data_IF_478567720547
#
_entry.id   IF_478567720547
#
_cell.length_a   1.000
_cell.length_b   1.000
_cell.length_c   1.000
_cell.angle_alpha   90.00
_cell.angle_beta   90.00
_cell.angle_gamma   90.00
#
_symmetry.space_group_name_H-M   'P 1'
#
loop_
_entity.id
_entity.type
_entity.pdbx_description
1 polymer ?
#
# COMPACT_ATOMS: atom_id res chain seq x y z
N UNK A 1 -7.93 -8.58 54.58
CA UNK A 1 -9.33 -8.57 53.71
C UNK A 1 -8.39 -7.62 52.57
N UNK A 2 -8.20 -6.41 52.67
CA UNK A 2 -7.64 -5.43 51.48
C UNK A 2 -6.71 -6.85 50.86
N UNK A 3 -5.37 -7.62 51.35
CA UNK A 3 -5.03 -8.66 50.48
C UNK A 3 -5.66 -9.08 49.34
N UNK A 4 -6.59 -9.66 49.69
CA UNK A 4 -7.24 -10.89 49.24
C UNK A 4 -7.55 -10.21 47.84
N UNK A 5 -8.42 -9.22 48.22
CA UNK A 5 -8.80 -8.20 46.78
C UNK A 5 -7.92 -7.78 45.82
N UNK A 6 -6.23 -7.42 46.50
CA UNK A 6 -5.32 -6.95 45.63
C UNK A 6 -5.54 -8.89 45.05
N UNK A 7 -4.90 -9.15 45.69
CA UNK A 7 -4.72 -10.90 44.72
C UNK A 7 -5.84 -11.06 43.88
N UNK A 8 -6.86 -11.20 43.82
CA UNK A 8 -8.24 -11.38 42.74
C UNK A 8 -8.22 -10.45 42.40
N UNK A 9 -7.79 -8.88 41.98
CA UNK A 9 -7.83 -8.13 41.08
C UNK A 9 -6.44 -8.44 39.85
N UNK A 10 -5.66 -9.21 40.68
CA UNK A 10 -3.75 -9.41 40.05
C UNK A 10 -4.60 -10.70 39.29
N UNK A 11 -5.30 -11.66 39.99
CA UNK A 11 -5.96 -12.77 38.76
C UNK A 11 -6.50 -12.55 38.07
N UNK A 12 -7.41 -11.53 38.27
CA UNK A 12 -8.58 -11.16 36.72
C UNK A 12 -7.66 -10.23 35.63
N UNK A 13 -6.44 -9.86 36.02
CA UNK A 13 -6.04 -8.63 35.25
C UNK A 13 -5.17 -9.97 34.39
N UNK A 14 -4.36 -10.98 34.93
CA UNK A 14 -3.65 -12.05 34.46
C UNK A 14 -4.56 -13.04 33.02
N UNK A 15 -5.80 -13.29 34.22
CA UNK A 15 -6.82 -13.74 33.33
C UNK A 15 -7.31 -13.67 31.68
N UNK A 16 -7.81 -11.80 31.91
CA UNK A 16 -7.31 -10.70 30.97
C UNK A 16 -6.56 -10.44 29.75
N UNK A 17 -5.11 -10.33 30.51
CA UNK A 17 -4.08 -10.98 28.75
C UNK A 17 -3.63 -11.98 28.65
N UNK A 18 -4.57 -13.03 29.17
CA UNK A 18 -3.71 -14.34 28.58
C UNK A 18 -5.22 -15.08 27.57
N UNK A 19 -6.42 -14.19 27.82
CA UNK A 19 -7.06 -14.77 26.77
C UNK A 19 -6.45 -13.65 25.72
N UNK A 20 -5.47 -14.12 24.84
CA UNK A 20 -4.71 -13.59 23.68
C UNK A 20 -5.82 -13.39 22.26
N UNK A 21 -5.87 -11.74 22.63
CA UNK A 21 -6.62 -11.16 21.31
C UNK A 21 -6.56 -11.78 20.01
N UNK A 22 -6.85 -12.98 19.60
CA UNK A 22 -7.09 -13.55 18.42
C UNK A 22 -6.74 -12.52 17.11
N UNK A 23 -6.16 -11.54 17.19
CA UNK A 23 -6.33 -10.75 15.69
C UNK A 23 -6.72 -11.34 14.25
N UNK A 24 -7.29 -12.69 14.00
CA UNK A 24 -7.38 -13.09 12.90
C UNK A 24 -8.83 -14.31 13.42
N UNK A 25 -9.53 -14.10 14.50
CA UNK A 25 -10.45 -15.23 15.00
C UNK A 25 -11.95 -14.75 13.73
N UNK A 26 -11.32 -13.52 13.49
CA UNK A 26 -13.26 -13.29 12.37
C UNK A 26 -12.43 -12.96 10.77
N UNK A 27 -11.49 -13.92 10.39
CA UNK A 27 -10.73 -13.34 9.24
C UNK A 27 -11.55 -15.23 7.75
N UNK A 28 -12.25 -14.89 7.36
CA UNK A 28 -12.49 -16.08 6.69
C UNK A 28 -11.33 -17.18 6.14
N UNK A 29 -11.76 -18.82 6.13
CA UNK A 29 -10.89 -19.37 5.87
C UNK A 29 -11.21 -19.24 4.26
N UNK A 30 -9.72 -19.67 4.11
CA UNK A 30 -8.57 -19.57 2.46
C UNK A 30 -8.51 -17.99 2.75
N UNK A 31 -8.64 -16.66 3.60
CA UNK A 31 -8.13 -15.82 3.82
C UNK A 31 -7.23 -15.07 4.73
N UNK A 32 -6.44 -13.94 3.93
CA UNK A 32 -5.36 -13.83 4.82
C UNK A 32 -5.39 -12.48 5.45
N UNK A 33 -5.22 -11.94 6.64
CA UNK A 33 -4.92 -10.92 7.05
C UNK A 33 -3.96 -9.98 6.39
N UNK A 34 -3.68 -9.07 5.87
CA UNK A 34 -3.00 -7.74 5.06
C UNK A 34 -2.67 -7.25 6.34
N UNK A 35 -0.95 -7.46 6.90
CA UNK A 35 -0.34 -6.68 8.21
C UNK A 35 0.53 -5.63 7.39
N UNK A 36 0.34 -5.21 6.50
CA UNK A 36 1.05 -3.66 5.89
C UNK A 36 1.90 -4.50 4.70
N UNK A 37 2.58 -3.39 3.87
CA UNK A 37 3.86 -4.06 3.24
C UNK A 37 5.40 -3.75 3.92
N UNK A 38 6.45 -4.43 3.43
CA UNK A 38 7.73 -3.82 3.52
C UNK A 38 8.01 -3.04 2.28
N UNK A 39 9.14 -2.24 2.85
CA UNK A 39 9.75 -1.13 1.73
C UNK A 39 9.64 -1.98 0.62
N UNK A 40 9.35 -0.79 -0.84
CA UNK A 40 9.68 -1.21 -1.79
C UNK A 40 11.00 -1.83 -2.22
N UNK A 41 11.42 -2.59 -3.06
CA UNK A 41 12.44 -3.11 -3.10
C UNK A 41 12.91 -2.29 -4.84
N UNK A 42 13.76 -1.92 -5.22
CA UNK A 42 13.98 -1.19 -6.68
C UNK A 42 15.30 -1.91 -7.01
N UNK A 43 15.35 -2.95 -8.00
CA UNK A 43 16.42 -3.48 -8.07
C UNK A 43 17.25 -3.03 -9.02
N UNK A 44 17.22 -2.08 -10.09
CA UNK A 44 17.95 -1.78 -10.94
C UNK A 44 17.68 0.06 -10.25
N UNK A 45 18.54 0.63 -9.50
CA UNK A 45 18.43 1.91 -9.14
C UNK A 45 19.42 2.81 -9.80
N UNK A 46 18.40 3.43 -10.89
CA UNK A 46 18.77 4.65 -11.19
C UNK A 46 18.63 6.01 -10.81
N UNK A 47 19.44 7.06 -9.92
CA UNK A 47 19.63 7.77 -9.02
C UNK A 47 19.64 9.05 -9.90
N UNK A 48 18.94 9.49 -11.03
CA UNK A 48 18.34 10.35 -11.53
C UNK A 48 17.16 11.03 -10.72
N UNK A 49 16.89 12.71 -10.82
CA UNK A 49 16.02 12.97 -10.05
C UNK A 49 14.88 12.85 -11.04
N UNK A 50 14.35 12.67 -12.12
CA UNK A 50 13.59 11.83 -12.77
C UNK A 50 12.90 10.62 -12.46
N UNK A 51 13.79 9.27 -12.34
CA UNK A 51 13.85 7.91 -11.37
C UNK A 51 12.86 8.08 -10.34
N UNK A 52 13.59 9.06 -9.53
CA UNK A 52 13.71 9.34 -7.95
C UNK A 52 11.88 9.86 -7.83
N UNK A 53 11.70 10.97 -8.59
CA UNK A 53 9.95 11.16 -8.78
C UNK A 53 8.91 10.24 -9.85
N UNK A 54 9.50 9.08 -10.10
CA UNK A 54 9.02 8.27 -11.01
C UNK A 54 8.76 7.75 -9.34
N UNK A 55 9.83 6.86 -8.58
CA UNK A 55 9.79 5.87 -7.41
C UNK A 55 8.66 6.81 -6.12
N UNK A 56 8.95 8.11 -5.95
CA UNK A 56 7.94 7.91 -4.98
C UNK A 56 6.37 8.05 -5.75
N UNK A 57 6.21 8.46 -7.03
CA UNK A 57 4.80 8.14 -7.41
C UNK A 57 4.51 6.62 -7.42
N UNK A 58 5.39 5.98 -7.69
CA UNK A 58 5.17 4.33 -7.45
C UNK A 58 4.77 3.75 -6.24
N UNK A 59 5.45 4.37 -5.21
CA UNK A 59 5.32 4.24 -3.81
C UNK A 59 3.85 4.61 -3.32
N UNK A 60 3.62 5.81 -3.81
CA UNK A 60 1.88 5.79 -3.52
C UNK A 60 1.76 5.03 -4.31
N UNK A 61 1.19 4.79 -5.42
CA UNK A 61 0.12 3.77 -6.45
C UNK A 61 0.37 2.44 -5.86
N UNK A 62 1.76 2.02 -5.35
CA UNK A 62 1.80 0.39 -4.69
C UNK A 62 1.17 0.74 -3.29
N UNK A 63 0.98 1.32 -2.49
CA UNK A 63 0.36 1.43 -1.15
C UNK A 63 -0.73 0.67 -0.87
N UNK A 64 -1.10 0.16 -0.15
CA UNK A 64 -1.88 -0.07 1.09
C UNK A 64 -2.52 0.00 2.31
N UNK A 65 -2.80 0.53 3.21
CA UNK A 65 -3.40 1.18 4.24
C UNK A 65 -3.27 -0.02 5.17
N UNK A 66 -2.22 -0.66 6.02
CA UNK A 66 -3.37 -1.94 6.67
C UNK A 66 -3.93 -1.24 8.41
N UNK A 67 -4.75 -2.23 8.50
CA UNK A 67 -5.58 -2.33 10.31
C UNK A 67 -3.98 -1.38 10.96
N UNK A 68 -4.35 -0.38 11.76
CA UNK A 68 -3.41 0.15 12.46
C UNK A 68 -2.32 1.25 12.03
N UNK A 69 -2.49 1.57 10.77
CA UNK A 69 -1.63 2.18 9.94
C UNK A 69 -1.61 3.69 11.10
N UNK A 70 -0.43 4.48 11.18
CA UNK A 70 0.10 5.06 11.99
C UNK A 70 0.38 6.29 10.76
N UNK A 71 -0.62 7.63 10.47
CA UNK A 71 -0.58 8.39 9.57
C UNK A 71 -0.58 8.38 8.43
N UNK A 72 -1.39 6.90 8.18
CA UNK A 72 -1.89 6.48 6.83
C UNK A 72 -0.84 5.62 5.97
N UNK A 73 0.28 5.78 6.75
CA UNK A 73 1.86 4.64 6.32
C UNK A 73 1.42 3.11 5.85
N UNK A 74 1.92 2.44 4.74
CA UNK A 74 1.28 1.18 4.37
C UNK A 74 2.42 0.28 5.30
N UNK A 75 3.50 0.95 5.57
CA UNK A 75 4.31 0.14 6.40
C UNK A 75 4.57 0.43 8.36
N UNK A 76 4.21 1.45 8.49
CA UNK A 76 4.16 2.07 9.56
C UNK A 76 2.80 1.60 10.75
N UNK A 77 2.77 0.82 11.74
CA UNK A 77 1.54 0.64 12.24
C UNK A 77 1.94 0.34 13.93
N UNK A 78 0.83 1.13 14.36
CA UNK A 78 0.50 0.88 16.03
C UNK A 78 0.53 -0.31 16.53
N UNK A 79 1.22 -0.58 17.13
CA UNK A 79 0.96 -2.04 18.28
C UNK A 79 -0.03 -2.54 18.69
N UNK A 80 -0.88 -1.53 19.10
CA UNK A 80 -2.23 -1.37 19.36
C UNK A 80 -3.79 -1.24 18.30
N UNK A 81 -3.55 -2.78 18.00
CA UNK A 81 -4.65 -2.51 16.91
C UNK A 81 -6.27 -2.97 17.52
N UNK A 82 -6.54 -1.59 18.03
CA UNK A 82 -8.03 -1.50 18.97
C UNK A 82 -9.16 -1.90 18.27
N UNK A 83 -9.41 -1.45 17.18
CA UNK A 83 -9.91 -1.28 16.48
C UNK A 83 -10.51 -2.90 15.51
N UNK A 84 -9.63 -3.30 15.46
CA UNK A 84 -9.22 -4.39 14.83
C UNK A 84 -9.92 -6.22 15.76
N UNK A 85 -9.59 -5.63 17.17
CA UNK A 85 -9.39 -6.14 18.19
C UNK A 85 -11.10 -6.41 18.64
N UNK A 86 -11.32 -4.95 18.79
CA UNK A 86 -12.97 -4.56 18.79
C UNK A 86 -14.08 -5.63 17.67
N UNK A 87 -13.06 -5.42 16.62
CA UNK A 87 -14.19 -5.97 15.21
C UNK A 87 -14.37 -7.87 15.88
N UNK A 88 -13.05 -7.97 16.35
CA UNK A 88 -13.12 -9.42 15.85
C UNK A 88 -13.24 -10.31 17.39
N UNK A 89 -13.50 -9.21 18.50
CA UNK A 89 -14.13 -9.99 19.65
C UNK A 89 -15.94 -9.66 19.43
N UNK A 90 -16.89 -8.55 18.74
CA UNK A 90 -18.22 -8.20 18.93
C UNK A 90 -18.92 -8.45 17.15
N UNK A 91 -17.73 -8.18 16.63
CA UNK A 91 -18.70 -8.61 14.75
C UNK A 91 -19.69 -9.69 14.44
N UNK A 92 -19.27 -10.76 15.34
CA UNK A 92 -20.56 -12.13 15.22
C UNK A 92 -21.42 -11.93 16.74
N UNK A 93 -21.56 -11.18 17.42
CA UNK A 93 -22.52 -10.84 18.39
C UNK A 93 -24.07 -9.90 17.43
N UNK A 94 -24.71 -10.67 19.02
CA UNK A 94 -26.37 -10.60 18.53
C UNK A 94 -26.48 -9.43 18.95
N UNK A 95 -26.30 -8.90 20.22
CA UNK A 95 -26.81 -8.10 20.81
C UNK A 95 -26.99 -6.73 20.13
N UNK A 96 -27.83 -5.91 20.89
CA UNK A 96 -27.55 -4.15 20.35
C UNK A 96 -25.92 -3.65 20.93
N UNK A 97 -26.01 -4.19 21.84
CA UNK A 97 -24.33 -3.39 22.50
C UNK A 97 -23.22 -4.53 21.58
N UNK A 98 -23.37 -5.13 21.01
CA UNK A 98 -22.09 -5.78 19.83
C UNK A 98 -22.17 -4.93 19.09
N UNK A 99 -23.53 -4.47 18.11
CA UNK A 99 -23.51 -3.86 17.04
C UNK A 99 -23.31 -2.21 17.00
N UNK A 100 -23.55 -1.51 18.29
CA UNK A 100 -23.10 -0.36 18.77
C UNK A 100 -21.95 -0.22 18.98
N UNK A 101 -20.67 -1.24 19.75
CA UNK A 101 -19.69 -1.25 19.80
C UNK A 101 -18.64 -1.65 18.47
N UNK A 102 -18.71 -2.13 17.87
CA UNK A 102 -18.92 -2.49 16.94
C UNK A 102 -18.85 -1.18 15.67
N UNK A 103 -19.80 -0.83 15.50
CA UNK A 103 -20.33 0.58 14.81
C UNK A 103 -19.51 1.67 15.24
N UNK A 104 -19.14 2.06 16.39
CA UNK A 104 -18.78 3.17 16.79
C UNK A 104 -16.84 2.81 17.06
N UNK A 105 -16.52 1.73 17.40
CA UNK A 105 -14.91 1.94 17.42
C UNK A 105 -14.56 0.54 16.69
N UNK A 106 -14.95 -0.49 16.09
CA UNK A 106 -14.64 -1.31 15.36
C UNK A 106 -14.17 -1.22 14.03
N UNK A 107 -13.12 -1.66 13.39
CA UNK A 107 -12.43 -1.85 12.23
C UNK A 107 -12.45 -3.13 11.47
N UNK A 108 -12.50 -3.26 10.44
CA UNK A 108 -12.58 -4.46 9.61
C UNK A 108 -11.57 -4.67 9.10
N UNK A 109 -10.76 -6.09 9.13
CA UNK A 109 -9.98 -6.53 9.08
C UNK A 109 -9.82 -6.01 7.18
N UNK A 110 -8.65 -5.72 6.84
CA UNK A 110 -7.98 -5.55 5.93
C UNK A 110 -7.29 -7.02 5.30
N UNK A 111 -8.12 -7.40 4.15
CA UNK A 111 -7.78 -9.03 4.02
C UNK A 111 -6.40 -8.70 2.49
N UNK A 112 -5.80 -9.62 2.15
CA UNK A 112 -5.19 -9.34 1.21
C UNK A 112 -6.21 -9.73 0.12
N UNK A 113 -7.01 -10.11 -0.69
CA UNK A 113 -7.90 -9.71 -1.21
C UNK A 113 -8.21 -8.32 -1.86
N UNK A 114 -8.40 -7.52 -0.61
CA UNK A 114 -8.67 -6.31 -0.67
C UNK A 114 -7.45 -5.29 -0.96
N UNK A 115 -6.59 -5.82 -0.52
CA UNK A 115 -5.39 -5.29 -0.57
C UNK A 115 -5.25 -5.57 -2.40
N UNK A 116 -5.04 -6.35 -2.95
CA UNK A 116 -5.30 -6.24 -4.31
C UNK A 116 -4.33 -6.20 -5.05
N UNK A 117 -3.29 -6.67 -4.55
CA UNK A 117 -1.81 -6.45 -5.34
C UNK A 117 -1.32 -6.65 -6.87
N UNK A 118 -2.33 -7.67 -7.43
CA UNK A 118 -2.79 -7.79 -8.63
C UNK A 118 -2.71 -6.14 -9.67
N UNK A 119 -3.63 -5.65 -9.34
CA UNK A 119 -4.57 -4.31 -9.51
C UNK A 119 -3.46 -3.44 -9.07
N UNK A 120 -2.81 -3.22 -8.44
CA UNK A 120 -1.41 -2.32 -7.69
C UNK A 120 0.00 -2.07 -8.97
N UNK A 121 -0.32 -3.75 -8.83
CA UNK A 121 1.53 -3.90 -10.20
C UNK A 121 0.85 -3.42 -11.45
N UNK A 122 -0.23 -3.75 -11.81
CA UNK A 122 -0.88 -3.08 -13.49
C UNK A 122 -0.84 -2.19 -13.43
N UNK A 123 -1.70 -1.06 -12.40
CA UNK A 123 -1.11 -0.01 -12.50
C UNK A 123 0.38 0.58 -12.23
N UNK A 124 1.14 0.35 -11.48
CA UNK A 124 2.11 0.81 -11.34
C UNK A 124 3.51 0.70 -13.01
N UNK A 125 2.95 -0.66 -13.47
CA UNK A 125 3.67 -0.90 -14.82
C UNK A 125 3.16 -0.05 -16.10
N UNK A 126 2.13 0.52 -15.54
CA UNK A 126 1.45 1.54 -16.46
C UNK A 126 1.67 3.06 -16.41
N UNK A 127 2.15 3.01 -14.75
CA UNK A 127 2.82 4.47 -14.70
C UNK A 127 3.77 4.00 -14.92
N UNK A 128 4.91 3.64 -14.90
CA UNK A 128 6.45 2.98 -15.32
C UNK A 128 6.42 3.36 -17.25
N UNK A 129 5.56 2.80 -17.78
CA UNK A 129 5.61 3.28 -19.19
C UNK A 129 4.86 4.41 -19.53
N UNK A 130 3.76 5.72 -18.77
CA UNK A 130 3.62 6.62 -18.90
C UNK A 130 4.94 7.57 -18.64
N UNK A 131 6.00 7.24 -17.69
CA UNK A 131 7.31 7.94 -17.28
C UNK A 131 8.52 7.26 -18.22
N UNK A 132 8.10 7.01 -19.45
CA UNK A 132 9.08 6.25 -20.50
C UNK A 132 9.38 5.22 -19.84
N UNK A 133 9.71 4.73 -18.78
CA UNK A 133 9.70 3.26 -18.57
C UNK A 133 9.16 1.68 -19.46
N UNK A 134 9.17 2.14 -20.40
CA UNK A 134 8.21 1.18 -21.47
C UNK A 134 9.01 -0.58 -21.13
N UNK A 135 10.00 -0.70 -20.77
CA UNK A 135 10.38 -2.24 -20.31
C UNK A 135 10.31 -2.54 -18.40
N UNK A 136 9.46 -1.28 -17.66
CA UNK A 136 9.70 -1.33 -16.79
C UNK A 136 8.71 -2.61 -16.05
N UNK A 137 9.21 -3.43 -15.07
CA UNK A 137 8.44 -4.55 -14.48
C UNK A 137 7.86 -4.62 -12.57
N UNK A 138 7.17 -4.92 -12.54
CA UNK A 138 7.07 -5.08 -10.75
C UNK A 138 6.30 -6.28 -10.64
N UNK A 139 7.03 -6.96 -9.60
CA UNK A 139 6.59 -8.20 -9.09
C UNK A 139 6.16 -8.01 -7.55
N UNK A 140 5.26 -9.07 -7.02
CA UNK A 140 5.14 -8.68 -5.61
C UNK A 140 4.84 -10.61 -4.78
N UNK A 141 5.83 -10.33 -4.10
CA UNK A 141 5.33 -11.63 -3.17
C UNK A 141 4.65 -11.42 -1.82
N UNK A 142 4.08 -12.53 -1.27
CA UNK A 142 3.65 -12.33 -0.03
C UNK A 142 4.62 -13.18 0.77
N UNK A 143 4.98 -12.07 2.12
CA UNK A 143 5.74 -12.62 2.70
C UNK A 143 5.01 -13.06 4.40
N UNK A 144 5.18 -14.33 4.61
CA UNK A 144 4.11 -15.38 5.86
C UNK A 144 5.11 -14.19 7.04
N UNK A 145 4.15 -14.30 8.42
CA UNK A 145 4.33 -13.79 9.68
C UNK A 145 4.46 -15.26 10.43
N UNK A 146 4.58 -15.32 11.37
CA UNK A 146 4.81 -16.16 12.71
C UNK A 146 2.97 -16.65 12.76
N UNK A 147 2.15 -15.89 12.47
CA UNK A 147 0.92 -16.53 12.38
C UNK A 147 0.37 -16.70 10.40
N UNK A 148 0.07 -17.95 10.41
CA UNK A 148 0.00 -18.07 9.16
C UNK A 148 -1.11 -17.46 8.35
N UNK A 149 -2.14 -16.91 9.21
CA UNK A 149 -3.63 -16.26 8.85
C UNK A 149 -2.68 -14.59 8.67
N UNK A 150 -1.72 -14.13 8.62
CA UNK A 150 -1.00 -12.67 8.55
C UNK A 150 0.24 -13.15 7.64
N UNK A 151 -0.17 -12.31 6.66
CA UNK A 151 0.40 -11.77 5.54
C UNK A 151 1.21 -10.30 5.51
N UNK A 152 2.56 -9.92 5.22
CA UNK A 152 2.91 -8.99 4.54
C UNK A 152 2.89 -9.09 3.12
N UNK A 153 3.15 -7.79 2.12
CA UNK A 153 3.51 -7.48 0.99
C UNK A 153 4.62 -7.18 0.65
N UNK A 154 5.63 -7.54 -0.45
CA UNK A 154 6.61 -6.73 -0.84
C UNK A 154 6.41 -6.85 -2.58
N UNK A 155 6.81 -5.86 -3.01
CA UNK A 155 6.94 -5.24 -4.51
C UNK A 155 8.12 -4.95 -4.57
N UNK A 156 8.57 -5.60 -5.40
CA UNK A 156 10.21 -5.81 -6.54
C UNK A 156 9.79 -4.71 -7.63
N UNK A 157 10.42 -3.90 -7.94
CA UNK A 157 10.57 -2.91 -9.23
C UNK A 157 11.70 -3.12 -9.80
N UNK A 158 11.32 -3.08 -11.19
CA UNK A 158 12.51 -3.08 -12.12
C UNK A 158 12.16 -1.79 -12.86
N UNK A 159 12.40 -0.81 -12.98
CA UNK A 159 12.10 0.43 -13.48
C UNK A 159 13.13 0.03 -15.43
N UNK A 160 13.70 -0.65 -15.56
CA UNK A 160 14.92 -0.62 -16.91
C UNK A 160 15.44 0.64 -16.95
N UNK A 161 15.25 0.70 -18.41
CA UNK A 161 15.98 1.65 -19.29
C UNK A 161 15.04 2.95 -19.95
N UNK A 162 15.32 3.86 -19.15
CA UNK A 162 14.31 5.07 -19.33
C UNK A 162 14.59 5.37 -20.97
N UNK A 163 13.25 5.63 -21.43
CA UNK A 163 13.23 6.07 -23.09
C UNK A 163 12.88 8.03 -23.47
N UNK A 164 13.50 8.27 -24.06
CA UNK A 164 13.73 9.63 -24.44
C UNK A 164 13.43 9.59 -25.91
N UNK A 165 12.51 11.19 -26.26
CA UNK A 165 12.40 11.05 -27.83
C UNK A 165 14.06 11.84 -28.39
N UNK A 166 14.54 10.88 -28.95
CA UNK A 166 15.24 11.28 -30.01
C UNK A 166 15.29 12.32 -30.41
N UNK A 167 14.42 12.81 -31.69
CA UNK A 167 13.81 13.67 -32.74
C UNK A 167 12.81 13.99 -32.77
N UNK A 168 11.76 14.82 -32.68
CA UNK A 168 10.69 15.13 -32.97
C UNK A 168 10.39 16.51 -34.24
N UNK A 169 10.04 15.85 -34.98
CA UNK A 169 9.38 16.54 -36.85
C UNK A 169 8.03 16.96 -36.91
N UNK A 170 7.92 17.89 -37.40
CA UNK A 170 6.68 18.49 -37.69
C UNK A 170 6.98 18.55 -39.34
N UNK A 171 5.28 17.70 -39.55
CA UNK A 171 5.55 17.36 -41.31
C UNK A 171 3.89 18.11 -41.67
N UNK A 172 4.16 18.23 -42.72
CA UNK A 172 3.06 18.85 -43.65
C UNK A 172 2.32 19.84 -43.16
N UNK A 173 2.74 20.62 -42.90
CA UNK A 173 2.47 21.89 -42.39
C UNK A 173 2.87 23.14 -43.51
N UNK A 174 2.14 24.09 -43.76
CA UNK A 174 2.21 25.19 -44.31
C UNK A 174 3.68 25.99 -43.91
N UNK A 175 4.33 26.84 -44.78
CA UNK A 175 5.77 27.64 -44.44
C UNK A 175 5.17 28.80 -43.52
N UNK A 176 3.97 29.44 -43.45
CA UNK A 176 3.66 29.98 -42.09
C UNK A 176 3.69 29.52 -41.12
N UNK A 177 2.85 28.26 -40.87
CA UNK A 177 2.96 27.11 -39.73
C UNK A 177 4.18 27.01 -39.16
N UNK A 178 4.86 26.70 -39.75
CA UNK A 178 6.32 25.97 -39.71
C UNK A 178 6.57 26.94 -38.98
N UNK A 179 6.91 28.40 -39.09
CA UNK A 179 7.84 29.61 -38.43
C UNK A 179 6.68 29.78 -37.38
N UNK A 180 5.43 29.49 -37.22
CA UNK A 180 5.17 29.58 -35.77
C UNK A 180 5.36 28.26 -35.01
N UNK A 181 5.17 26.84 -35.39
CA UNK A 181 5.72 26.45 -34.56
C UNK A 181 7.40 26.61 -34.01
N UNK A 182 8.04 26.73 -35.21
CA UNK A 182 9.81 27.13 -35.07
C UNK A 182 9.61 28.19 -33.51
N UNK A 183 8.97 29.15 -33.70
CA UNK A 183 9.11 30.30 -33.31
C UNK A 183 8.76 30.01 -31.57
N UNK A 184 7.78 29.12 -31.30
CA UNK A 184 7.13 28.55 -30.08
C UNK A 184 7.57 26.83 -29.66
N UNK A 185 8.54 26.47 -30.51
CA UNK A 185 9.28 24.98 -30.28
C UNK A 185 9.59 25.40 -28.30
N UNK A 186 10.10 26.19 -28.20
CA UNK A 186 11.04 26.01 -26.47
C UNK A 186 9.62 26.25 -25.44
N UNK A 187 8.61 26.63 -26.10
CA UNK A 187 7.02 26.15 -25.49
C UNK A 187 6.16 25.16 -25.37
N UNK A 188 6.92 24.44 -26.56
CA UNK A 188 6.55 22.80 -26.11
C UNK A 188 6.63 21.80 -25.47
N UNK A 189 5.79 21.04 -24.64
CA UNK A 189 5.57 20.00 -24.08
C UNK A 189 5.69 19.02 -24.38
N UNK A 190 5.99 18.74 -25.28
CA UNK A 190 7.28 17.82 -26.36
C UNK A 190 8.21 18.24 -26.86
N UNK A 191 9.61 18.04 -26.24
CA UNK A 191 10.66 18.06 -27.35
C UNK A 191 11.58 16.72 -26.83
N UNK A 192 12.78 16.96 -27.60
CA UNK A 192 13.73 16.01 -27.87
C UNK A 192 14.47 16.37 -26.38
N UNK A 193 14.28 14.72 -26.04
CA UNK A 193 14.83 14.66 -24.65
C UNK A 193 14.40 14.42 -23.56
N UNK A 194 13.26 14.89 -24.18
CA UNK A 194 12.00 14.43 -23.23
C UNK A 194 11.56 12.85 -22.81
N UNK A 195 11.17 12.55 -21.71
CA UNK A 195 10.93 10.62 -21.64
C UNK A 195 9.28 10.70 -21.97
#
# INVERSE_FOLDING_TARGET
MKQIYLFLWAAIGVVLLSTGCSSTSAIPDGEQLYTGMKPTEYVDADKSEHATSVREELDVVLATKPNGSLFGSPTLQSPLKIGLWIWNAFSQGTTSFDKWIVKAFGTQPVLMSYANPDLHTTVGRNLLKKRGYFNGDISYSLVPQKNPKKMKLQYAVKMGQLWTIDTLSYVGFTPGQDSLISAHADEAMTRSGAP
#
